data_IF_722043910646
#
_entry.id   IF_722043910646
#
_cell.length_a   1.000
_cell.length_b   1.000
_cell.length_c   1.000
_cell.angle_alpha   90.00
_cell.angle_beta   90.00
_cell.angle_gamma   90.00
#
_symmetry.space_group_name_H-M   'P 1'
#
loop_
_entity.id
_entity.type
_entity.pdbx_description
1 polymer ?
#
# COMPACT_ATOMS: atom_id res chain seq x y z
N UNK A 1 7.89 28.48 -20.12
CA UNK A 1 6.90 26.67 -20.40
C UNK A 1 5.78 27.35 -19.82
N UNK A 2 4.64 27.13 -20.61
CA UNK A 2 3.37 27.76 -19.90
C UNK A 2 3.31 26.35 -18.53
N UNK A 3 3.01 27.49 -17.18
CA UNK A 3 3.13 26.11 -16.10
C UNK A 3 1.72 24.97 -17.05
N UNK A 4 1.41 23.63 -16.47
CA UNK A 4 0.87 23.07 -17.42
C UNK A 4 -0.38 23.02 -16.51
N UNK A 5 -1.51 23.47 -16.79
CA UNK A 5 -2.82 23.57 -16.48
C UNK A 5 -3.88 22.87 -16.82
N UNK A 6 -4.78 22.50 -15.84
CA UNK A 6 -5.50 21.41 -15.95
C UNK A 6 -5.27 20.08 -15.09
N UNK A 7 -5.66 18.69 -15.11
CA UNK A 7 -6.16 17.80 -14.09
C UNK A 7 -4.75 17.05 -14.72
N UNK A 8 -4.05 16.67 -14.16
CA UNK A 8 -2.62 15.91 -14.72
C UNK A 8 -2.43 14.83 -13.29
N UNK A 9 -1.83 13.38 -13.75
CA UNK A 9 -1.64 12.34 -13.05
C UNK A 9 -0.25 12.04 -13.66
N UNK A 10 0.41 11.79 -12.32
CA UNK A 10 1.87 11.64 -12.53
C UNK A 10 2.09 10.39 -10.91
N UNK A 11 2.72 9.52 -12.45
CA UNK A 11 3.84 8.22 -10.90
C UNK A 11 5.09 8.30 -10.39
N UNK A 12 5.56 8.33 -9.80
CA UNK A 12 7.11 8.39 -9.05
C UNK A 12 7.61 7.00 -8.34
N UNK A 13 8.25 6.34 -9.20
CA UNK A 13 9.14 5.28 -8.28
C UNK A 13 10.10 5.28 -7.58
N UNK A 14 10.37 4.89 -6.49
CA UNK A 14 11.78 4.45 -6.46
C UNK A 14 12.87 4.05 -6.66
N UNK A 15 14.27 4.93 -7.61
CA UNK A 15 15.19 4.00 -7.95
C UNK A 15 14.29 4.13 -9.72
N UNK A 16 13.60 4.97 -10.40
CA UNK A 16 13.01 4.90 -11.65
C UNK A 16 13.38 6.57 -11.98
N UNK A 17 14.10 6.59 -12.58
CA UNK A 17 14.12 7.86 -13.38
C UNK A 17 13.97 8.04 -14.96
N UNK A 18 12.83 8.28 -15.29
CA UNK A 18 12.54 8.53 -16.52
C UNK A 18 11.15 9.38 -16.76
N UNK A 19 11.90 10.39 -17.05
CA UNK A 19 11.05 11.56 -17.60
C UNK A 19 10.04 11.36 -18.73
N UNK A 20 10.02 10.46 -19.32
CA UNK A 20 9.11 10.16 -20.25
C UNK A 20 7.95 9.27 -20.00
N UNK A 21 8.13 8.86 -18.37
CA UNK A 21 6.72 8.20 -18.04
C UNK A 21 5.59 9.04 -17.84
N UNK A 22 4.51 8.29 -18.62
CA UNK A 22 3.45 8.97 -18.06
C UNK A 22 2.04 8.02 -17.43
N UNK A 23 1.48 8.75 -17.27
CA UNK A 23 0.13 7.86 -16.67
C UNK A 23 -0.91 8.41 -17.33
N UNK A 24 -1.40 7.07 -17.93
CA UNK A 24 -2.47 6.87 -19.10
C UNK A 24 -3.93 7.14 -18.70
N UNK A 25 -4.37 5.98 -17.74
CA UNK A 25 -5.12 5.41 -16.58
C UNK A 25 -4.92 5.01 -16.01
N UNK A 26 -5.80 5.42 -14.64
CA UNK A 26 -5.78 4.05 -13.49
C UNK A 26 -7.19 3.99 -12.92
N UNK A 27 -7.32 3.19 -12.10
CA UNK A 27 -8.62 2.72 -11.62
C UNK A 27 -7.94 1.84 -10.23
N UNK A 28 -8.91 1.99 -9.62
CA UNK A 28 -8.61 1.61 -8.01
C UNK A 28 -9.80 1.34 -6.78
N UNK A 29 -9.67 0.62 -5.48
CA UNK A 29 -10.81 0.23 -4.95
C UNK A 29 -9.75 0.69 -3.68
N UNK A 30 -10.66 1.04 -2.57
CA UNK A 30 -10.25 1.91 -1.02
C UNK A 30 -11.21 1.45 -0.43
N UNK A 31 -11.15 0.52 0.88
CA UNK A 31 -12.38 0.06 1.75
C UNK A 31 -11.59 0.63 3.17
N UNK A 32 -12.11 0.58 4.14
CA UNK A 32 -11.80 0.06 5.34
C UNK A 32 -11.33 -1.17 5.68
N UNK A 33 -10.48 -1.58 6.50
CA UNK A 33 -10.10 -2.75 7.13
C UNK A 33 -9.60 -3.81 5.50
N UNK A 34 -9.33 -3.20 4.63
CA UNK A 34 -9.13 -3.88 3.27
C UNK A 34 -7.66 -2.98 2.78
N UNK A 35 -6.84 -3.65 1.96
CA UNK A 35 -5.64 -3.13 1.67
C UNK A 35 -6.25 -2.66 0.37
N UNK A 36 -5.86 -1.39 -0.13
CA UNK A 36 -6.09 -0.58 -1.07
C UNK A 36 -5.48 -1.21 -2.57
N UNK A 37 -6.30 -1.13 -3.26
CA UNK A 37 -5.56 -1.82 -4.70
C UNK A 37 -5.37 -0.63 -5.85
N UNK A 38 -4.50 0.13 -6.40
CA UNK A 38 -4.90 0.65 -7.51
C UNK A 38 -3.68 0.13 -9.11
N UNK A 39 -4.71 -0.47 -10.08
CA UNK A 39 -4.19 -0.71 -11.17
C UNK A 39 -3.91 0.48 -12.22
N UNK A 40 -2.76 0.74 -12.62
CA UNK A 40 -2.22 2.03 -13.24
C UNK A 40 -1.81 1.52 -14.40
N UNK A 41 -1.98 2.17 -15.32
CA UNK A 41 -1.34 1.98 -17.06
C UNK A 41 -0.73 3.43 -17.15
N UNK A 42 0.59 2.93 -17.84
CA UNK A 42 1.73 3.84 -18.17
C UNK A 42 1.97 3.62 -19.50
N UNK A 43 2.41 4.52 -20.17
CA UNK A 43 3.07 4.57 -21.33
C UNK A 43 4.64 5.17 -21.30
N UNK A 44 5.97 4.65 -21.39
CA UNK A 44 6.81 5.39 -21.77
C UNK A 44 7.27 5.21 -23.26
N UNK A 45 8.52 6.46 -23.13
CA UNK A 45 9.99 5.88 -24.52
C UNK A 45 10.44 4.90 -24.49
N UNK A 46 10.75 4.43 -22.82
CA UNK A 46 12.17 3.85 -22.74
C UNK A 46 11.28 2.02 -22.71
N UNK A 47 11.90 1.68 -23.35
CA UNK A 47 11.35 0.20 -23.50
C UNK A 47 11.69 -1.28 -22.78
N UNK A 48 12.69 -0.95 -22.32
CA UNK A 48 13.83 -1.60 -21.05
C UNK A 48 13.57 -1.22 -19.67
N UNK A 49 11.87 -0.64 -19.30
CA UNK A 49 12.29 -0.97 -17.65
C UNK A 49 11.74 -2.44 -17.35
N UNK A 50 12.78 -2.44 -16.27
CA UNK A 50 12.83 -4.08 -15.72
C UNK A 50 12.07 -4.20 -14.66
N UNK A 51 11.05 -5.24 -14.54
CA UNK A 51 9.91 -5.72 -13.43
C UNK A 51 10.81 -5.43 -12.65
N UNK A 52 11.82 -6.54 -12.39
CA UNK A 52 12.60 -7.05 -10.98
C UNK A 52 13.56 -6.01 -10.44
N UNK A 53 13.72 -4.55 -11.25
CA UNK A 53 13.98 -3.11 -10.13
C UNK A 53 12.71 -2.52 -9.43
N UNK A 54 11.72 -3.12 -10.42
CA UNK A 54 10.60 -1.80 -9.80
C UNK A 54 9.97 -3.02 -9.10
N UNK A 55 9.73 -4.17 -9.04
CA UNK A 55 8.76 -4.83 -7.71
C UNK A 55 9.46 -4.52 -6.36
N UNK A 56 8.15 -4.32 -5.49
CA UNK A 56 8.46 -3.78 -4.56
C UNK A 56 8.56 -2.95 -3.93
N UNK A 57 9.30 -2.01 -5.09
CA UNK A 57 9.76 -0.56 -4.49
C UNK A 57 8.86 0.63 -4.33
N UNK A 58 9.12 1.40 -3.72
CA UNK A 58 7.60 2.46 -2.80
C UNK A 58 7.32 3.18 -4.38
N UNK A 59 6.17 3.61 -4.42
CA UNK A 59 5.74 4.73 -5.70
C UNK A 59 4.01 5.41 -5.19
N UNK A 60 4.63 6.41 -5.64
CA UNK A 60 3.36 7.22 -5.53
C UNK A 60 2.43 7.73 -6.63
N UNK A 61 1.51 7.50 -7.02
CA UNK A 61 -0.01 7.90 -8.29
C UNK A 61 -0.23 9.57 -7.43
N UNK A 62 -0.16 10.07 -7.70
CA UNK A 62 -0.60 11.94 -7.60
C UNK A 62 -1.31 12.58 -8.90
N UNK A 63 -2.31 12.92 -8.21
CA UNK A 63 -3.28 13.62 -8.50
C UNK A 63 -3.12 15.52 -8.55
N UNK A 64 -2.92 16.00 -9.65
CA UNK A 64 -2.56 17.42 -9.90
C UNK A 64 -3.63 18.40 -10.33
N UNK A 65 -3.59 19.71 -10.11
CA UNK A 65 -4.78 20.34 -10.91
C UNK A 65 -4.29 21.65 -10.49
N UNK A 66 -4.11 22.06 -11.96
CA UNK A 66 -3.20 23.46 -11.88
C UNK A 66 -2.62 23.81 -11.02
N UNK A 67 -1.45 22.66 -11.60
CA UNK A 67 -0.03 22.92 -10.37
C UNK A 67 -0.46 22.00 -8.63
N UNK A 68 -1.47 22.28 -8.27
CA UNK A 68 -1.81 21.88 -6.46
C UNK A 68 -1.64 20.23 -6.25
N UNK A 69 -1.61 19.90 -5.55
CA UNK A 69 -1.81 18.30 -5.67
C UNK A 69 -2.80 18.30 -5.01
N UNK A 70 -4.13 17.54 -5.65
CA UNK A 70 -5.31 17.27 -5.33
C UNK A 70 -5.34 15.79 -4.29
N UNK A 71 -5.15 14.63 -4.21
CA UNK A 71 -4.70 13.19 -3.69
C UNK A 71 -3.33 12.83 -4.17
N UNK A 72 -3.14 12.30 -3.32
CA UNK A 72 -1.88 10.85 -3.63
C UNK A 72 -2.34 9.49 -2.82
N UNK A 73 -1.86 9.03 -3.76
CA UNK A 73 -1.36 7.18 -2.95
C UNK A 73 -0.22 7.12 -3.42
N UNK A 74 0.37 6.80 -2.37
CA UNK A 74 1.49 6.04 -1.47
C UNK A 74 1.72 4.62 -1.18
N UNK A 75 2.59 4.06 -1.85
CA UNK A 75 2.76 2.63 -1.41
C UNK A 75 3.86 1.82 -2.02
N UNK A 76 3.50 0.39 -2.66
CA UNK A 76 4.46 -0.46 -3.10
C UNK A 76 4.18 -0.72 -4.26
N UNK A 77 4.84 -1.28 -5.77
CA UNK A 77 4.65 -1.89 -6.48
C UNK A 77 4.61 -3.35 -6.60
N UNK A 78 3.18 -4.10 -6.46
CA UNK A 78 3.32 -5.27 -6.16
C UNK A 78 3.23 -6.05 -7.20
N UNK A 79 2.83 -5.77 -8.77
CA UNK A 79 2.84 -6.13 -9.76
C UNK A 79 3.62 -5.12 -11.09
N UNK A 80 4.24 -5.67 -11.85
CA UNK A 80 4.52 -5.00 -13.09
C UNK A 80 4.77 -5.83 -14.26
N UNK A 81 4.06 -4.84 -15.55
CA UNK A 81 3.87 -5.68 -16.57
C UNK A 81 4.28 -4.90 -17.77
N UNK A 82 4.69 -5.60 -18.71
CA UNK A 82 5.21 -5.06 -19.73
C UNK A 82 4.35 -5.71 -20.91
N UNK A 83 3.34 -4.44 -21.31
CA UNK A 83 2.34 -4.72 -22.59
C UNK A 83 3.13 -4.10 -23.74
N UNK A 84 2.68 -3.63 -24.83
CA UNK A 84 2.93 -3.70 -26.30
C UNK A 84 3.71 -2.53 -26.43
N UNK A 85 4.80 -2.72 -27.27
CA UNK A 85 5.73 -1.89 -27.81
C UNK A 85 4.86 -1.06 -29.04
N UNK A 86 4.80 0.03 -28.94
CA UNK A 86 4.32 0.78 -30.52
C UNK A 86 5.74 2.05 -30.84
N UNK A 87 5.05 2.68 -32.06
CA UNK A 87 6.17 3.08 -32.65
C UNK A 87 7.23 3.85 -31.68
N UNK A 88 6.58 4.49 -30.33
CA UNK A 88 7.05 5.98 -30.04
C UNK A 88 7.38 5.13 -28.52
N UNK A 89 6.32 4.45 -28.39
CA UNK A 89 5.96 4.22 -27.16
C UNK A 89 6.06 3.29 -26.30
N UNK A 90 6.71 2.20 -25.51
CA UNK A 90 5.96 1.39 -24.74
C UNK A 90 5.15 1.52 -23.46
N UNK A 91 3.86 0.13 -23.42
CA UNK A 91 3.00 0.25 -22.11
C UNK A 91 3.05 -0.56 -21.56
N UNK A 92 2.93 -0.23 -20.06
CA UNK A 92 3.08 -0.72 -19.06
C UNK A 92 2.06 -1.00 -17.80
N UNK A 93 1.50 -1.68 -17.27
CA UNK A 93 0.77 -1.86 -16.16
C UNK A 93 1.53 -2.22 -14.54
N UNK A 94 1.44 -1.48 -13.60
CA UNK A 94 1.52 -1.85 -12.55
C UNK A 94 0.46 -1.80 -11.52
N UNK A 95 0.34 -2.56 -10.12
CA UNK A 95 -0.58 -2.57 -9.47
C UNK A 95 0.27 -1.99 -7.97
N UNK A 96 0.16 -0.71 -7.68
CA UNK A 96 -0.02 -0.28 -6.26
C UNK A 96 -0.84 -0.50 -4.92
N UNK A 97 0.03 -0.81 -4.09
CA UNK A 97 -0.71 -1.83 -3.04
C UNK A 97 -0.50 -0.90 -1.69
N UNK A 98 -0.50 -0.76 -0.55
CA UNK A 98 0.26 -0.68 0.34
C UNK A 98 1.24 -1.74 1.08
N UNK A 99 2.33 -1.79 1.84
CA UNK A 99 3.21 -2.42 2.26
C UNK A 99 2.45 -3.82 3.06
N UNK A 100 1.31 -3.16 3.81
CA UNK A 100 0.59 -4.31 4.71
C UNK A 100 0.29 -5.70 3.45
N UNK A 101 -0.10 -5.22 2.30
CA UNK A 101 -0.37 -6.08 1.00
C UNK A 101 0.56 -7.90 1.28
N UNK A 102 1.70 -7.15 1.67
CA UNK A 102 3.04 -8.18 1.81
C UNK A 102 2.60 -9.70 2.99
N UNK A 103 2.11 -8.85 4.07
CA UNK A 103 0.78 -10.18 5.16
C UNK A 103 0.49 -10.98 3.86
N UNK A 104 -0.42 -11.15 3.15
CA UNK A 104 -0.66 -12.06 2.07
C UNK A 104 -0.10 -12.95 1.60
N UNK A 105 1.38 -12.52 1.90
CA UNK A 105 2.04 -13.73 0.59
C UNK A 105 2.69 -14.86 2.09
N UNK A 106 2.43 -14.87 3.15
CA UNK A 106 3.18 -15.96 3.85
C UNK A 106 1.77 -16.52 4.81
N UNK A 107 1.77 -17.52 4.65
CA UNK A 107 1.01 -18.63 5.16
C UNK A 107 1.94 -19.45 6.76
N UNK A 108 1.11 -19.10 8.04
CA UNK A 108 1.52 -19.64 9.03
C UNK A 108 0.85 -20.42 10.20
N UNK A 109 1.65 -21.41 10.68
CA UNK A 109 0.69 -21.87 11.90
C UNK A 109 1.96 -21.62 13.33
N UNK A 110 1.39 -20.56 14.33
CA UNK A 110 2.10 -20.35 15.74
C UNK A 110 1.84 -19.74 16.52
N UNK A 111 1.79 -20.10 18.21
CA UNK A 111 1.51 -19.53 19.18
C UNK A 111 2.12 -18.24 19.55
N UNK A 112 1.20 -17.44 19.82
CA UNK A 112 1.36 -15.96 20.57
C UNK A 112 1.16 -15.96 22.12
N UNK A 113 1.48 -16.01 23.41
CA UNK A 113 1.54 -16.16 24.47
C UNK A 113 1.84 -14.84 25.31
N UNK A 114 1.01 -14.38 26.46
CA UNK A 114 1.11 -13.21 27.38
C UNK A 114 1.33 -11.68 26.27
N UNK A 115 0.16 -11.48 25.43
CA UNK A 115 0.34 -10.17 24.56
C UNK A 115 -0.94 -10.16 23.97
N UNK A 116 -0.98 -9.02 23.80
CA UNK A 116 -2.40 -8.34 23.47
C UNK A 116 -2.31 -7.91 22.06
N UNK A 117 -3.67 -7.60 21.40
CA UNK A 117 -3.46 -7.69 20.10
C UNK A 117 -2.60 -6.79 19.31
N UNK A 118 -2.70 -5.85 19.39
CA UNK A 118 -1.53 -4.61 18.44
C UNK A 118 -0.25 -4.73 19.10
N UNK A 119 0.15 -6.07 20.02
CA UNK A 119 1.41 -6.56 20.31
C UNK A 119 1.96 -7.66 19.13
N UNK A 120 0.72 -8.16 18.88
CA UNK A 120 0.39 -9.40 17.59
C UNK A 120 0.83 -8.81 16.69
N UNK A 121 -0.25 -7.84 16.21
CA UNK A 121 -0.27 -6.91 15.07
C UNK A 121 1.45 -6.77 14.85
N UNK A 122 1.91 -5.99 15.77
CA UNK A 122 3.34 -5.08 15.89
C UNK A 122 4.27 -6.40 15.03
N UNK A 123 3.98 -7.32 15.66
CA UNK A 123 5.01 -8.32 15.66
C UNK A 123 5.04 -9.12 14.25
N UNK A 124 3.95 -9.20 13.67
CA UNK A 124 3.77 -9.24 11.92
C UNK A 124 3.85 -8.30 11.61
N UNK A 125 3.96 -7.16 11.40
CA UNK A 125 4.08 -6.14 10.18
C UNK A 125 5.77 -5.64 10.79
N UNK A 126 6.44 -6.03 12.11
CA UNK A 126 7.81 -5.96 11.62
C UNK A 126 8.77 -6.83 11.40
N UNK A 127 8.21 -8.37 11.22
CA UNK A 127 8.68 -9.17 10.48
C UNK A 127 8.79 -9.54 9.08
N UNK A 128 8.07 -8.23 8.31
CA UNK A 128 7.95 -8.21 6.85
C UNK A 128 8.22 -6.60 6.53
N UNK A 129 9.14 -6.24 7.35
CA UNK A 129 10.02 -4.66 7.22
C UNK A 129 8.64 -3.94 7.14
N UNK A 130 7.69 -3.71 7.77
CA UNK A 130 6.59 -2.43 7.39
C UNK A 130 6.55 -1.68 9.01
N UNK A 131 7.69 -0.53 8.91
CA UNK A 131 7.66 0.33 9.98
C UNK A 131 6.76 1.45 10.11
N UNK A 132 6.20 1.76 8.88
CA UNK A 132 5.18 3.03 8.75
C UNK A 132 3.64 2.12 9.34
N UNK A 133 3.17 2.46 10.41
CA UNK A 133 1.90 1.69 11.11
C UNK A 133 2.10 2.61 12.90
N UNK A 134 0.62 2.76 12.87
CA UNK A 134 0.22 3.24 14.20
C UNK A 134 -0.56 3.13 14.58
N UNK A 135 -0.67 2.96 16.28
CA UNK A 135 -2.32 2.68 17.08
C UNK A 135 -2.50 3.94 17.45
N UNK A 136 -4.01 4.24 17.22
CA UNK A 136 -5.00 5.26 17.59
C UNK A 136 -6.02 4.39 18.37
N UNK A 137 -6.09 3.97 19.59
CA UNK A 137 -6.72 3.08 19.95
C UNK A 137 -7.22 4.01 21.27
N UNK A 138 -8.56 3.91 21.57
CA UNK A 138 -9.07 4.23 22.99
C UNK A 138 -9.36 3.69 23.93
N UNK A 139 -9.44 2.28 23.62
CA UNK A 139 -9.95 1.35 24.73
C UNK A 139 -8.61 0.48 25.09
N UNK A 140 -8.09 -0.30 26.22
CA UNK A 140 -7.16 -0.74 26.60
C UNK A 140 -8.02 -2.26 26.04
N UNK A 141 -6.59 -2.88 25.25
CA UNK A 141 -6.84 -4.10 24.56
C UNK A 141 -6.15 -5.32 25.28
N UNK A 142 -6.67 -6.30 26.32
CA UNK A 142 -6.84 -7.54 26.95
C UNK A 142 -5.37 -7.98 26.44
N UNK A 143 -4.78 -8.42 27.27
CA UNK A 143 -3.47 -9.72 27.39
C UNK A 143 -3.92 -10.83 27.16
N UNK A 144 -3.79 -11.74 26.20
CA UNK A 144 -4.55 -12.79 25.67
C UNK A 144 -3.17 -14.04 26.26
N UNK A 145 -3.39 -14.83 27.59
CA UNK A 145 -2.99 -16.09 28.14
C UNK A 145 -2.62 -16.63 26.55
N UNK A 146 -3.12 -16.98 25.76
CA UNK A 146 -2.73 -17.80 24.61
C UNK A 146 -3.51 -17.34 23.02
N UNK A 147 -3.13 -17.32 21.89
CA UNK A 147 -3.69 -17.12 21.14
C UNK A 147 -2.80 -17.65 19.67
N UNK A 148 -3.73 -17.98 18.82
CA UNK A 148 -3.01 -18.71 18.16
C UNK A 148 -3.11 -18.45 16.51
N UNK A 149 -2.16 -17.98 15.30
CA UNK A 149 -2.37 -18.28 14.61
C UNK A 149 -2.51 -20.07 13.27
N UNK A 150 -3.59 -19.90 13.02
CA UNK A 150 -3.57 -21.38 12.48
C UNK A 150 -3.75 -21.73 10.95
N UNK A 151 -3.12 -21.98 10.02
CA UNK A 151 -2.89 -22.52 8.49
C UNK A 151 -3.62 -21.27 8.03
N UNK A 152 -3.25 -19.99 8.38
CA UNK A 152 -3.46 -18.86 7.80
C UNK A 152 -2.91 -17.80 7.15
N UNK A 153 -3.28 -16.61 6.35
CA UNK A 153 -2.14 -15.99 6.11
C UNK A 153 -2.09 -14.84 7.38
N UNK A 154 -0.68 -13.78 6.91
CA UNK A 154 -0.67 -13.57 8.14
C UNK A 154 -1.43 -11.94 8.00
N UNK A 155 -1.71 -11.43 7.16
CA UNK A 155 -2.87 -10.57 6.79
C UNK A 155 -4.44 -11.13 7.25
N UNK A 156 -4.57 -12.40 7.14
CA UNK A 156 -6.01 -12.75 7.34
C UNK A 156 -5.68 -12.92 9.14
N UNK A 157 -4.63 -13.03 9.40
CA UNK A 157 -4.50 -13.17 10.86
C UNK A 157 -4.81 -11.92 11.53
N UNK A 158 -4.01 -10.62 10.75
CA UNK A 158 -4.19 -9.58 11.40
C UNK A 158 -5.60 -8.84 11.34
N UNK A 159 -6.17 -9.35 10.00
CA UNK A 159 -8.02 -8.39 10.34
C UNK A 159 -8.48 -9.17 10.84
N UNK A 160 -8.62 -10.61 11.25
CA UNK A 160 -9.63 -11.62 12.00
C UNK A 160 -9.05 -10.72 13.57
N UNK A 161 -7.56 -11.36 14.62
CA UNK A 161 -7.17 -10.00 15.21
C UNK A 161 -7.90 -8.53 15.52
N UNK A 162 -7.74 -7.69 14.59
CA UNK A 162 -8.65 -6.26 14.46
C UNK A 162 -9.55 -6.21 14.45
N UNK A 163 -10.73 -7.44 14.00
CA UNK A 163 -12.16 -7.41 14.15
C UNK A 163 -12.81 -8.12 15.33
N UNK A 164 -11.98 -9.05 15.78
CA UNK A 164 -12.61 -9.30 17.34
C UNK A 164 -12.12 -8.30 17.83
N UNK A 165 -11.18 -7.58 17.84
CA UNK A 165 -10.92 -6.39 19.25
C UNK A 165 -11.83 -4.98 18.79
N UNK A 166 -12.81 -5.05 18.20
CA UNK A 166 -13.09 -3.99 17.44
C UNK A 166 -12.79 -2.94 16.31
N UNK A 167 -11.15 -3.61 16.03
CA UNK A 167 -10.12 -2.53 15.40
C UNK A 167 -10.68 -2.41 14.26
N UNK A 168 -10.63 -1.34 13.04
CA UNK A 168 -10.12 -1.53 11.93
C UNK A 168 -8.98 -0.33 11.57
N UNK A 169 -8.57 -0.48 9.90
CA UNK A 169 -7.62 0.44 10.11
C UNK A 169 -7.75 0.76 8.39
N UNK A 170 -6.68 1.97 8.17
CA UNK A 170 -6.74 2.50 7.29
C UNK A 170 -5.39 3.16 6.79
N UNK A 171 -5.58 3.18 5.38
CA UNK A 171 -4.18 3.98 4.95
C UNK A 171 -3.81 5.45 5.18
N UNK A 172 -2.97 6.29 5.14
CA UNK A 172 -2.61 7.57 5.76
C UNK A 172 -1.79 8.07 4.46
N UNK A 173 -1.71 8.96 3.02
CA UNK A 173 -0.22 9.04 2.79
C UNK A 173 -0.14 10.65 2.83
N UNK A 174 1.30 10.77 3.17
CA UNK A 174 1.62 11.77 3.63
C UNK A 174 3.53 11.95 3.10
N UNK A 175 4.11 12.74 1.92
CA UNK A 175 4.92 12.79 2.45
C UNK A 175 5.41 11.70 1.42
N UNK A 176 5.27 11.16 0.51
CA UNK A 176 5.29 10.02 -0.07
C UNK A 176 5.43 8.75 0.69
N UNK A 177 5.63 8.68 1.70
CA UNK A 177 5.04 7.64 2.74
C UNK A 177 3.31 7.19 2.76
N UNK A 178 3.41 6.00 3.16
CA UNK A 178 1.88 5.83 3.32
C UNK A 178 1.97 4.99 5.06
N UNK A 179 1.18 5.39 5.64
CA UNK A 179 1.33 4.55 7.26
C UNK A 179 -0.20 3.96 7.45
N UNK A 180 -0.18 2.66 7.55
CA UNK A 180 -1.55 2.28 8.41
C UNK A 180 -1.70 2.83 9.46
N UNK A 181 -2.52 2.58 9.69
CA UNK A 181 -3.78 3.50 10.88
C UNK A 181 -4.67 2.77 11.37
N UNK A 182 -4.06 1.68 12.98
CA UNK A 182 -5.59 1.09 13.39
C UNK A 182 -6.02 1.89 14.54
N UNK A 183 -7.35 1.79 14.20
CA UNK A 183 -8.00 2.57 15.59
C UNK A 183 -9.19 1.86 15.77
N UNK A 184 -9.94 2.29 16.75
CA UNK A 184 -11.43 1.32 17.95
C UNK A 184 -12.23 2.39 17.44
N UNK A 185 -11.78 4.26 17.20
CA UNK A 185 -12.69 4.96 17.49
C UNK A 185 -13.07 6.01 16.10
N UNK A 186 -14.17 6.43 16.14
CA UNK A 186 -14.66 6.89 14.47
C UNK A 186 -14.67 8.82 15.36
N UNK A 187 -13.90 8.96 15.90
CA UNK A 187 -13.46 10.31 16.56
C UNK A 187 -12.40 10.75 15.74
N UNK A 188 -11.84 10.02 15.03
CA UNK A 188 -10.30 10.44 14.50
C UNK A 188 -9.82 10.06 13.00
N UNK A 189 -10.58 9.79 12.35
CA UNK A 189 -11.22 9.31 10.91
C UNK A 189 -10.82 10.58 10.26
#
# INVERSE_FOLDING_TARGET
MAEPSGLQFTLTIEGLTDPSLQVVSFTGQEALSTPFAFTVQLASRNDQLDAATLIDQPATLTVWQDGVTQQRWSGIVSTFTRGDTGFHHTRYALTLVPALKRLSLRQNSRIFQQLNAPQIISILLQEMGISEYAFALSESHETREYCVQYRESDLAFVERLAAEEGMYYYVVHQDNKHTVVFTDSTQQA
#
